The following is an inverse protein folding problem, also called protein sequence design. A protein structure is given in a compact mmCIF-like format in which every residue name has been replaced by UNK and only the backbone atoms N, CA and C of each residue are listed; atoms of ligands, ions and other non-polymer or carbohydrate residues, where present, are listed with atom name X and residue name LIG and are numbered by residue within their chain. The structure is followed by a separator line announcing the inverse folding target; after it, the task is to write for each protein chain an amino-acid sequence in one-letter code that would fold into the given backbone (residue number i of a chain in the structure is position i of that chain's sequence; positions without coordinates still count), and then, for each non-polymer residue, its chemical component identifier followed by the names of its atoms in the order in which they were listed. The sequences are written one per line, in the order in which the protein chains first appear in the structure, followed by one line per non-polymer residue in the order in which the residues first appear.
data_IF_488815857251
#
_entry.id   IF_488815857251
#
_cell.length_a   1.000
_cell.length_b   1.000
_cell.length_c   1.000
_cell.angle_alpha   90.00
_cell.angle_beta   90.00
_cell.angle_gamma   90.00
#
_symmetry.space_group_name_H-M   'P 1'
#
loop_
_entity.id
_entity.type
_entity.pdbx_description
1 polymer ?
#
# COMPACT_ATOMS: atom_id res chain seq x y z
N UNK A 1 -39.09 -2.37 -7.34
CA UNK A 1 -38.03 -3.77 -8.07
C UNK A 1 -37.92 -3.06 -9.23
N UNK A 2 -36.44 -2.49 -9.43
CA UNK A 2 -35.74 -1.92 -10.93
C UNK A 2 -34.85 -2.26 -11.16
N UNK A 3 -34.95 -3.75 -11.95
CA UNK A 3 -34.14 -4.42 -12.70
C UNK A 3 -32.52 -2.97 -12.40
N UNK A 4 -31.42 -3.49 -11.92
CA UNK A 4 -30.31 -2.54 -12.44
C UNK A 4 -29.72 -3.47 -13.58
N UNK A 5 -29.44 -2.94 -14.83
CA UNK A 5 -28.92 -3.24 -16.63
C UNK A 5 -27.48 -3.82 -16.13
N UNK A 6 -27.16 -4.83 -15.79
CA UNK A 6 -25.52 -5.30 -15.85
C UNK A 6 -24.61 -4.97 -17.08
N UNK A 7 -23.79 -3.33 -16.95
CA UNK A 7 -22.99 -3.11 -17.79
C UNK A 7 -21.86 -3.88 -18.16
N UNK A 8 -21.59 -4.44 -19.26
CA UNK A 8 -20.59 -5.68 -19.24
C UNK A 8 -19.82 -4.79 -19.96
N UNK A 9 -18.66 -4.49 -19.21
CA UNK A 9 -17.43 -3.58 -19.25
C UNK A 9 -16.25 -5.41 -20.26
N UNK A 10 -16.68 -4.93 -21.51
CA UNK A 10 -15.58 -6.06 -22.28
C UNK A 10 -14.02 -6.02 -22.13
N UNK A 11 -13.36 -6.73 -21.20
CA UNK A 11 -12.32 -6.44 -20.95
C UNK A 11 -11.11 -6.50 -22.27
N UNK A 12 -10.85 -6.00 -22.53
CA UNK A 12 -9.65 -5.95 -24.00
C UNK A 12 -8.69 -6.56 -23.07
N UNK A 13 -8.19 -7.92 -23.56
CA UNK A 13 -7.26 -9.01 -23.29
C UNK A 13 -6.32 -8.80 -24.23
N UNK A 14 -5.20 -7.94 -23.82
CA UNK A 14 -4.20 -7.97 -24.84
C UNK A 14 -3.35 -9.15 -24.56
N UNK A 15 -3.72 -9.96 -24.86
CA UNK A 15 -2.54 -11.27 -24.94
C UNK A 15 -1.04 -10.88 -25.78
N UNK A 16 -0.30 -10.68 -24.72
CA UNK A 16 1.05 -10.67 -25.28
C UNK A 16 1.41 -12.29 -25.62
N UNK A 17 1.55 -12.25 -26.83
CA UNK A 17 2.21 -13.97 -26.99
C UNK A 17 3.27 -14.07 -26.56
N UNK A 18 3.95 -14.60 -25.23
CA UNK A 18 4.53 -15.92 -25.16
C UNK A 18 5.52 -16.07 -26.33
N UNK A 19 6.21 -15.68 -27.15
CA UNK A 19 6.93 -16.24 -27.85
C UNK A 19 7.64 -17.78 -27.38
N UNK A 20 7.02 -18.76 -27.30
CA UNK A 20 7.94 -20.21 -26.92
C UNK A 20 8.79 -20.73 -28.27
N UNK A 21 10.13 -19.60 -27.75
CA UNK A 21 11.03 -20.51 -28.83
C UNK A 21 10.93 -22.05 -28.42
N UNK A 22 10.95 -23.11 -28.08
CA UNK A 22 11.15 -24.60 -28.85
C UNK A 22 11.53 -24.65 -29.84
N UNK A 23 13.18 -24.50 -29.42
CA UNK A 23 14.54 -25.13 -29.85
C UNK A 23 13.89 -26.54 -29.68
N UNK A 24 14.29 -27.08 -30.65
CA UNK A 24 14.29 -28.65 -30.54
C UNK A 24 15.94 -28.47 -31.37
N UNK A 25 16.73 -28.87 -30.63
CA UNK A 25 18.25 -29.22 -31.11
C UNK A 25 18.74 -29.96 -30.12
N UNK A 26 18.90 -31.53 -30.36
CA UNK A 26 19.70 -32.48 -29.71
C UNK A 26 21.07 -31.72 -30.19
N UNK A 27 21.62 -30.94 -28.98
CA UNK A 27 23.30 -30.60 -28.82
C UNK A 27 23.69 -30.60 -27.52
N UNK A 28 24.48 -31.25 -27.18
CA UNK A 28 25.76 -31.58 -26.55
C UNK A 28 24.88 -30.12 -24.85
N UNK A 29 24.62 -30.67 -24.06
CA UNK A 29 24.29 -29.58 -23.20
C UNK A 29 25.96 -29.20 -22.29
N UNK A 30 25.93 -28.35 -22.97
CA UNK A 30 26.83 -26.93 -21.99
C UNK A 30 26.06 -25.90 -21.32
N UNK A 31 25.95 -26.72 -19.93
CA UNK A 31 25.53 -26.04 -19.31
C UNK A 31 26.31 -24.56 -18.67
N UNK A 32 25.38 -23.74 -18.85
CA UNK A 32 26.05 -22.09 -18.46
C UNK A 32 26.70 -22.27 -16.82
N UNK A 33 28.23 -22.01 -16.99
CA UNK A 33 28.97 -21.67 -15.35
C UNK A 33 27.38 -20.67 -14.76
N UNK A 34 27.95 -20.66 -13.23
CA UNK A 34 27.68 -19.60 -12.70
C UNK A 34 28.04 -18.12 -12.77
N UNK A 35 29.50 -17.77 -13.33
CA UNK A 35 29.59 -16.92 -14.13
C UNK A 35 28.87 -16.62 -15.39
N UNK A 36 28.63 -17.07 -16.02
CA UNK A 36 28.01 -16.55 -17.62
C UNK A 36 26.59 -16.74 -17.23
N UNK A 37 25.82 -17.44 -16.26
CA UNK A 37 24.77 -17.02 -15.70
C UNK A 37 24.36 -15.33 -14.97
N UNK A 38 25.73 -15.27 -13.68
CA UNK A 38 25.43 -14.05 -13.26
C UNK A 38 25.65 -13.15 -14.79
N UNK A 39 26.78 -12.89 -15.57
CA UNK A 39 26.56 -11.92 -16.65
C UNK A 39 25.63 -11.96 -16.98
N UNK A 40 24.59 -12.64 -17.23
CA UNK A 40 23.75 -12.32 -18.71
C UNK A 40 22.72 -11.62 -17.09
N UNK A 41 22.57 -12.15 -15.98
CA UNK A 41 21.44 -11.64 -15.22
C UNK A 41 22.13 -9.97 -15.18
N UNK A 42 23.55 -9.61 -15.19
CA UNK A 42 23.35 -8.45 -14.80
C UNK A 42 23.22 -7.57 -16.08
N UNK A 43 23.46 -7.57 -17.37
CA UNK A 43 23.34 -7.79 -18.62
C UNK A 43 21.61 -7.15 -18.97
N UNK A 44 20.58 -8.20 -18.22
CA UNK A 44 19.06 -7.72 -18.28
C UNK A 44 19.10 -6.50 -17.59
N UNK A 45 19.71 -6.24 -16.01
CA UNK A 45 19.57 -5.05 -15.59
C UNK A 45 19.87 -3.86 -16.74
N UNK A 46 21.23 -3.95 -17.37
CA UNK A 46 22.03 -2.65 -18.57
C UNK A 46 20.63 -3.11 -19.47
N UNK A 47 20.00 -3.52 -19.54
CA UNK A 47 18.53 -3.35 -20.72
C UNK A 47 17.61 -3.18 -20.31
N UNK A 48 17.59 -3.04 -19.00
CA UNK A 48 15.99 -2.48 -18.58
C UNK A 48 14.87 -3.57 -18.35
N UNK A 49 15.66 -4.89 -18.63
CA UNK A 49 14.49 -6.38 -18.29
C UNK A 49 15.06 -6.90 -16.83
N UNK A 50 14.10 -5.73 -15.71
CA UNK A 50 14.28 -5.92 -14.54
C UNK A 50 13.99 -7.59 -14.11
N UNK A 51 12.66 -7.87 -14.47
CA UNK A 51 12.01 -9.09 -14.53
C UNK A 51 12.74 -10.29 -14.60
N UNK A 52 13.29 -10.36 -15.90
CA UNK A 52 14.19 -10.94 -16.43
C UNK A 52 15.59 -11.58 -15.41
N UNK A 53 16.41 -10.16 -15.37
CA UNK A 53 16.86 -9.58 -14.24
C UNK A 53 17.43 -10.31 -13.12
N UNK A 54 15.75 -10.14 -11.98
CA UNK A 54 15.06 -10.54 -10.89
C UNK A 54 15.15 -12.47 -10.79
N UNK A 55 14.58 -12.63 -11.39
CA UNK A 55 14.73 -14.12 -11.92
C UNK A 55 15.54 -15.21 -11.82
N UNK A 56 16.59 -14.32 -12.74
CA UNK A 56 18.52 -14.76 -12.89
C UNK A 56 19.30 -14.85 -12.00
N UNK A 57 19.00 -13.60 -10.85
CA UNK A 57 19.55 -13.44 -9.94
C UNK A 57 19.19 -14.14 -8.60
N UNK A 58 17.73 -14.58 -8.59
CA UNK A 58 16.56 -15.60 -7.59
C UNK A 58 17.77 -17.29 -7.87
N UNK A 59 17.81 -17.46 -9.03
CA UNK A 59 18.21 -18.80 -9.73
C UNK A 59 19.53 -18.75 -8.95
N UNK A 60 20.27 -17.85 -9.14
CA UNK A 60 22.05 -18.16 -8.63
C UNK A 60 22.25 -18.59 -6.82
N UNK A 61 21.14 -17.79 -6.73
CA UNK A 61 21.30 -18.10 -5.02
C UNK A 61 22.15 -16.80 -4.27
N UNK A 62 23.36 -17.25 -3.69
CA UNK A 62 24.33 -16.80 -2.64
C UNK A 62 25.27 -16.80 -3.74
N UNK A 63 25.53 -16.71 -4.96
CA UNK A 63 26.76 -16.97 -5.98
C UNK A 63 27.28 -14.63 -6.22
N UNK A 64 27.88 -14.51 -5.62
CA UNK A 64 28.66 -13.55 -5.96
C UNK A 64 28.15 -12.51 -4.61
N UNK A 65 27.35 -11.40 -5.12
CA UNK A 65 26.97 -10.01 -4.63
C UNK A 65 25.52 -10.42 -5.22
N UNK A 66 24.79 -11.16 -5.72
CA UNK A 66 23.76 -11.94 -5.82
C UNK A 66 22.86 -11.48 -5.13
N UNK A 67 23.04 -11.27 -3.86
CA UNK A 67 21.69 -11.20 -2.62
C UNK A 67 21.50 -9.22 -2.49
N UNK A 68 22.82 -8.84 -3.08
CA UNK A 68 23.31 -7.21 -3.14
C UNK A 68 22.11 -6.63 -4.14
N UNK A 69 22.51 -7.24 -5.27
CA UNK A 69 21.05 -7.12 -6.59
C UNK A 69 19.68 -7.19 -5.81
N UNK A 70 19.60 -8.64 -5.15
CA UNK A 70 18.23 -8.76 -5.43
C UNK A 70 17.78 -7.81 -4.06
N UNK A 71 18.28 -7.44 -3.24
CA UNK A 71 17.60 -6.30 -2.21
C UNK A 71 17.72 -4.96 -2.90
N UNK A 72 17.81 -4.19 -4.44
CA UNK A 72 17.84 -3.24 -4.86
C UNK A 72 16.60 -3.52 -5.40
N UNK A 73 16.07 -4.65 -6.00
CA UNK A 73 14.84 -5.03 -6.74
C UNK A 73 13.34 -4.37 -6.25
N UNK A 74 12.87 -3.03 -6.36
CA UNK A 74 10.97 -2.89 -5.86
C UNK A 74 10.10 -4.49 -7.12
N UNK A 75 9.11 -4.62 -6.19
CA UNK A 75 8.43 -4.98 -7.38
C UNK A 75 7.32 -3.95 -6.59
N UNK A 76 6.73 -3.21 -8.02
CA UNK A 76 6.30 -2.17 -8.42
C UNK A 76 4.84 -2.18 -8.59
N UNK A 77 3.69 -1.92 -8.62
CA UNK A 77 2.23 -2.05 -9.62
C UNK A 77 2.49 -0.90 -10.37
N UNK A 78 2.51 -1.71 -11.79
CA UNK A 78 2.48 -0.31 -12.98
C UNK A 78 0.82 -0.48 -13.67
N UNK A 79 0.36 -1.54 -13.15
CA UNK A 79 -1.71 -1.45 -13.65
C UNK A 79 -2.12 -1.77 -12.46
N UNK A 80 -3.34 -0.86 -11.95
CA UNK A 80 -4.52 -1.33 -10.97
C UNK A 80 -5.25 -1.58 -11.96
N UNK A 81 -6.22 -2.90 -11.71
CA UNK A 81 -7.72 -2.57 -11.72
C UNK A 81 -8.38 -2.86 -10.73
N UNK A 82 -9.34 -1.87 -10.62
CA UNK A 82 -10.16 -1.73 -9.60
C UNK A 82 -11.98 -1.94 -9.68
N UNK A 83 -12.80 -2.31 -8.79
CA UNK A 83 -14.15 -2.25 -8.85
C UNK A 83 -14.29 -2.39 -7.43
N UNK A 84 -14.76 -1.23 -6.82
CA UNK A 84 -14.97 -0.81 -5.54
C UNK A 84 -16.74 -0.13 -5.57
N UNK A 85 -17.26 -0.19 -4.31
CA UNK A 85 -18.65 -0.08 -4.31
C UNK A 85 -19.32 1.13 -5.21
N UNK A 86 -18.27 2.38 -4.80
CA UNK A 86 -19.15 3.62 -5.50
C UNK A 86 -17.88 4.19 -6.97
N UNK A 87 -16.84 3.20 -7.14
CA UNK A 87 -16.23 3.31 -8.17
C UNK A 87 -15.73 2.12 -8.77
N UNK A 88 -15.28 2.37 -9.70
CA UNK A 88 -14.48 1.25 -10.63
C UNK A 88 -13.83 1.71 -12.05
N UNK A 89 -12.28 0.98 -12.31
CA UNK A 89 -11.55 1.46 -13.31
C UNK A 89 -10.71 0.76 -13.06
N UNK A 90 -8.84 1.78 -14.27
CA UNK A 90 -7.63 1.48 -14.71
C UNK A 90 -6.89 2.61 -13.89
N UNK A 91 -6.24 2.27 -12.75
CA UNK A 91 -4.81 3.20 -12.69
C UNK A 91 -3.40 2.58 -12.92
N UNK A 92 -2.68 3.64 -13.95
CA UNK A 92 -1.30 2.94 -14.58
C UNK A 92 -0.35 4.16 -14.07
N UNK A 93 0.62 3.67 -14.07
CA UNK A 93 1.84 4.37 -13.81
C UNK A 93 2.75 4.44 -14.28
N UNK A 94 3.39 5.07 -14.84
CA UNK A 94 4.90 5.51 -15.88
C UNK A 94 5.72 5.47 -15.11
N UNK A 95 7.00 4.90 -15.01
CA UNK A 95 8.31 5.20 -14.13
C UNK A 95 8.82 6.42 -15.21
N UNK A 96 9.17 7.49 -14.23
CA UNK A 96 10.54 9.08 -14.30
C UNK A 96 11.67 8.83 -14.34
N UNK A 97 12.19 9.51 -13.88
CA UNK A 97 13.78 9.43 -13.35
C UNK A 97 13.96 8.49 -12.00
N UNK A 98 15.00 8.30 -11.91
CA UNK A 98 15.27 7.18 -10.92
C UNK A 98 14.80 5.91 -11.05
N UNK A 99 14.00 5.58 -12.21
CA UNK A 99 12.73 4.47 -12.07
C UNK A 99 11.56 4.60 -11.10
N UNK A 100 11.28 5.70 -10.74
CA UNK A 100 10.27 6.08 -9.45
C UNK A 100 9.17 6.60 -10.42
N UNK A 101 8.06 6.29 -9.94
CA UNK A 101 6.84 7.06 -10.31
C UNK A 101 6.59 8.16 -11.20
N UNK A 102 6.68 8.84 -12.15
CA UNK A 102 7.01 10.10 -12.78
C UNK A 102 5.76 10.59 -12.99
N UNK A 103 4.50 9.60 -13.52
CA UNK A 103 3.02 9.68 -13.34
C UNK A 103 1.99 8.88 -13.17
N UNK A 104 1.18 9.16 -12.27
CA UNK A 104 0.25 7.99 -11.90
C UNK A 104 -1.37 8.55 -12.93
N UNK A 105 -1.56 7.81 -13.71
CA UNK A 105 -2.82 8.05 -14.56
C UNK A 105 -4.11 7.17 -14.31
N UNK A 106 -5.46 7.62 -13.35
CA UNK A 106 -6.31 6.90 -13.13
C UNK A 106 -7.62 7.29 -14.05
N UNK A 107 -8.30 6.45 -14.65
CA UNK A 107 -9.34 6.42 -15.34
C UNK A 107 -10.78 5.49 -14.95
N UNK A 108 -11.90 6.35 -14.75
CA UNK A 108 -12.55 5.43 -14.32
C UNK A 108 -14.48 5.64 -14.21
N UNK A 109 -14.94 5.17 -13.74
CA UNK A 109 -16.76 5.68 -13.54
C UNK A 109 -17.10 5.48 -11.69
N UNK A 110 -17.24 6.82 -11.20
CA UNK A 110 -17.79 6.75 -9.92
C UNK A 110 -19.28 6.83 -9.97
N UNK A 111 -20.02 6.13 -8.96
CA UNK A 111 -21.76 6.67 -8.77
C UNK A 111 -21.38 7.65 -7.81
N UNK A 112 -22.19 8.44 -8.27
CA UNK A 112 -23.09 9.82 -8.42
C UNK A 112 -24.08 9.66 -8.07
N UNK A 113 -24.88 9.70 -6.78
CA UNK A 113 -26.51 9.57 -6.45
C UNK A 113 -27.29 8.31 -7.62
N UNK A 114 -26.53 7.48 -7.35
CA UNK A 114 -26.28 6.12 -8.79
C UNK A 114 -26.37 6.52 -9.91
N UNK A 115 -25.67 7.21 -10.40
CA UNK A 115 -25.42 7.82 -11.66
C UNK A 115 -24.44 7.30 -12.09
N UNK A 116 -23.70 6.56 -12.64
CA UNK A 116 -21.90 6.32 -13.32
C UNK A 116 -21.93 7.79 -13.81
N UNK A 117 -20.70 8.60 -13.02
CA UNK A 117 -20.17 9.70 -14.03
C UNK A 117 -18.65 9.37 -14.17
N UNK A 118 -18.48 9.32 -15.13
CA UNK A 118 -16.27 9.57 -15.56
C UNK A 118 -15.90 10.36 -15.06
N UNK A 119 -14.53 9.35 -14.92
CA UNK A 119 -13.37 10.71 -14.06
C UNK A 119 -12.26 10.28 -14.29
N UNK A 120 -11.16 11.33 -14.34
CA UNK A 120 -10.07 10.96 -14.44
C UNK A 120 -9.26 11.77 -13.25
N UNK A 121 -8.04 10.97 -12.97
CA UNK A 121 -7.21 11.67 -12.17
C UNK A 121 -5.55 11.32 -12.71
N UNK A 122 -4.93 12.41 -12.78
CA UNK A 122 -4.00 12.57 -13.35
C UNK A 122 -2.48 13.25 -12.50
N UNK A 123 -1.75 12.60 -11.79
CA UNK A 123 -0.59 12.70 -11.00
C UNK A 123 0.91 12.90 -11.35
N UNK A 124 1.54 13.62 -11.24
CA UNK A 124 3.06 13.75 -11.67
C UNK A 124 3.35 14.14 -10.60
N UNK A 125 4.72 13.63 -10.24
CA UNK A 125 5.63 13.22 -9.47
C UNK A 125 6.99 14.05 -9.66
N UNK A 126 7.37 15.48 -8.55
CA UNK A 126 9.06 15.89 -9.17
C UNK A 126 9.41 14.94 -7.25
N UNK A 127 10.83 15.32 -8.12
CA UNK A 127 11.89 14.36 -7.34
C UNK A 127 13.13 15.15 -6.71
N UNK A 128 13.56 15.61 -5.63
CA UNK A 128 14.55 16.22 -5.31
C UNK A 128 15.95 14.99 -6.10
N UNK A 129 17.34 15.98 -5.86
CA UNK A 129 18.70 14.72 -6.35
C UNK A 129 18.87 13.71 -5.95
N UNK A 130 18.42 13.75 -4.20
CA UNK A 130 18.62 12.12 -3.72
C UNK A 130 17.03 10.72 -3.71
N UNK A 131 16.46 11.97 -4.72
CA UNK A 131 15.05 10.75 -5.39
C UNK A 131 14.08 10.99 -4.09
N UNK A 132 13.83 11.63 -3.33
CA UNK A 132 12.77 12.27 -2.61
C UNK A 132 11.83 12.93 -3.06
N UNK A 133 10.31 12.62 -3.01
CA UNK A 133 9.25 13.30 -3.52
C UNK A 133 9.01 14.52 -3.15
N UNK A 134 9.31 15.66 -3.65
CA UNK A 134 8.64 17.05 -3.06
C UNK A 134 7.88 17.72 -3.72
N UNK A 135 7.13 16.95 -4.83
CA UNK A 135 5.85 17.67 -5.18
C UNK A 135 5.13 16.51 -5.68
N UNK A 136 3.85 16.62 -5.70
CA UNK A 136 3.02 15.49 -6.63
C UNK A 136 1.57 17.03 -6.63
N UNK A 137 1.75 16.86 -8.44
CA UNK A 137 0.36 17.77 -8.61
C UNK A 137 -0.03 16.62 -9.29
N UNK A 138 -1.68 16.89 -9.13
CA UNK A 138 -2.94 16.59 -9.40
C UNK A 138 -3.69 17.35 -10.51
N UNK A 139 -4.28 16.45 -11.33
CA UNK A 139 -5.47 16.89 -12.20
C UNK A 139 -6.16 16.31 -11.84
N UNK A 140 -8.14 16.52 -10.82
CA UNK A 140 -8.32 15.96 -11.13
C UNK A 140 -10.14 16.35 -11.81
N UNK A 141 -9.88 15.64 -12.58
CA UNK A 141 -11.27 16.24 -13.81
C UNK A 141 -11.21 18.00 -14.04
N UNK A 142 -10.16 18.25 -14.12
CA UNK A 142 -9.85 19.64 -14.40
C UNK A 142 -9.66 20.68 -12.91
N UNK A 143 -9.73 20.14 -12.22
CA UNK A 143 -9.12 20.88 -10.92
C UNK A 143 -7.94 20.57 -10.61
N UNK A 144 -7.47 21.89 -10.74
CA UNK A 144 -5.29 21.42 -10.03
C UNK A 144 -5.42 21.45 -8.83
N UNK A 145 -4.92 20.24 -8.17
CA UNK A 145 -4.19 20.28 -6.86
C UNK A 145 -2.92 19.45 -7.03
N UNK A 146 -2.04 20.65 -5.88
CA UNK A 146 -0.85 20.23 -5.68
C UNK A 146 -0.45 20.15 -4.26
N UNK A 147 0.60 18.31 -4.32
CA UNK A 147 0.99 18.62 -2.61
C UNK A 147 2.41 18.95 -2.80
N UNK A 148 2.56 20.08 -1.99
CA UNK A 148 4.06 20.51 -1.71
C UNK A 148 5.00 19.63 -0.73
N UNK A 149 5.72 18.86 -0.36
CA UNK A 149 6.88 18.37 0.89
C UNK A 149 7.67 19.09 0.96
N UNK A 150 8.47 19.19 2.19
CA UNK A 150 9.19 19.78 2.55
C UNK A 150 9.88 18.42 3.47
N UNK A 151 11.11 18.45 3.19
CA UNK A 151 12.10 17.37 4.06
C UNK A 151 13.10 18.06 4.89
N UNK A 152 13.74 17.37 6.19
CA UNK A 152 14.96 17.86 6.93
C UNK A 152 15.99 17.31 5.73
N UNK A 153 16.63 17.81 7.05
CA UNK A 153 18.20 17.53 6.60
C UNK A 153 18.92 15.80 6.63
N UNK A 154 17.93 14.66 7.05
CA UNK A 154 17.81 13.70 7.36
C UNK A 154 16.52 12.86 6.27
N UNK A 155 16.32 13.85 5.38
CA UNK A 155 14.94 13.50 4.46
C UNK A 155 13.92 12.73 5.35
N UNK A 156 13.40 13.53 6.68
CA UNK A 156 12.33 12.80 6.73
C UNK A 156 11.14 14.42 6.36
N UNK A 157 9.88 13.86 6.11
CA UNK A 157 8.71 14.65 5.78
C UNK A 157 8.54 15.21 7.10
N UNK A 158 8.84 16.85 7.20
CA UNK A 158 8.48 17.92 8.25
C UNK A 158 7.20 18.59 7.96
N UNK A 159 6.83 18.73 6.56
CA UNK A 159 5.77 19.30 6.25
C UNK A 159 5.44 19.02 4.79
N UNK A 160 3.77 18.82 4.62
CA UNK A 160 3.34 18.75 3.20
C UNK A 160 2.04 19.79 3.18
N UNK A 161 1.89 20.45 2.25
CA UNK A 161 1.03 21.40 1.68
C UNK A 161 0.04 20.78 0.53
N UNK A 162 -1.04 20.99 0.67
CA UNK A 162 -2.29 20.80 -0.21
C UNK A 162 -2.70 22.25 -0.78
N UNK A 163 -2.96 22.66 -1.61
CA UNK A 163 -3.16 23.66 -2.61
C UNK A 163 -3.81 23.14 -3.67
N UNK A 164 -5.11 23.86 -3.98
CA UNK A 164 -6.10 24.09 -4.49
C UNK A 164 -6.42 24.81 -5.78
N UNK A 165 -5.95 24.98 -6.97
CA UNK A 165 -6.16 25.99 -7.92
C UNK A 165 -5.14 27.09 -7.51
N UNK A 166 -3.49 26.76 -6.90
CA UNK A 166 -3.15 27.80 -6.10
C UNK A 166 -3.12 28.59 -5.10
N UNK A 167 -4.04 27.95 -4.40
CA UNK A 167 -4.52 28.66 -3.09
C UNK A 167 -4.16 27.68 -2.13
N UNK A 168 -3.15 27.62 -1.31
CA UNK A 168 -2.80 26.60 -0.04
C UNK A 168 -4.33 26.24 0.89
N UNK A 169 -4.50 25.27 0.59
CA UNK A 169 -6.09 24.99 1.67
C UNK A 169 -5.77 23.98 3.03
N UNK A 170 -4.58 23.43 3.20
CA UNK A 170 -4.35 22.61 4.07
C UNK A 170 -3.42 22.21 4.00
N UNK A 171 -2.45 22.53 5.19
CA UNK A 171 -0.98 22.09 5.69
C UNK A 171 -0.57 20.77 7.02
N UNK A 172 -0.18 19.91 6.78
CA UNK A 172 0.51 18.85 7.74
C UNK A 172 1.61 19.01 8.23
N UNK A 173 2.18 19.40 9.35
CA UNK A 173 3.49 19.65 10.56
C UNK A 173 3.55 17.71 10.79
N UNK A 174 5.16 17.93 11.11
CA UNK A 174 5.76 16.42 11.71
C UNK A 174 6.74 16.88 12.22
N UNK A 175 6.85 16.79 13.50
CA UNK A 175 8.03 16.49 14.20
C UNK A 175 8.51 15.19 15.00
N UNK A 176 9.86 14.97 15.40
CA UNK A 176 10.93 13.98 15.15
C UNK A 176 11.55 14.40 16.73
N UNK A 177 11.51 13.13 17.32
CA UNK A 177 13.15 13.30 18.05
C UNK A 177 14.35 12.73 17.87
N UNK A 178 15.12 12.77 18.75
CA UNK A 178 16.80 12.54 17.95
C UNK A 178 16.89 11.20 17.91
N UNK A 179 16.04 10.06 18.07
CA UNK A 179 15.74 8.74 17.38
C UNK A 179 14.95 8.49 15.83
N UNK A 180 14.45 9.79 15.38
CA UNK A 180 13.92 9.83 14.60
C UNK A 180 12.49 9.16 14.31
N UNK A 181 11.52 8.86 15.69
CA UNK A 181 10.41 8.99 16.19
C UNK A 181 9.55 10.08 15.60
N UNK A 182 8.37 10.08 15.19
CA UNK A 182 7.21 11.06 14.99
C UNK A 182 6.60 11.32 16.00
N UNK A 183 6.94 11.91 16.86
CA UNK A 183 6.56 12.99 17.96
C UNK A 183 4.94 13.61 18.29
N UNK A 184 4.75 14.25 17.47
CA UNK A 184 3.70 15.11 16.63
C UNK A 184 3.65 15.23 15.22
N UNK A 185 2.89 14.75 14.91
CA UNK A 185 1.64 15.26 13.97
C UNK A 185 0.32 16.66 14.11
N UNK A 186 0.51 17.56 13.67
CA UNK A 186 -0.55 18.45 12.99
C UNK A 186 -1.46 18.87 11.83
N UNK A 187 -2.47 18.43 11.56
CA UNK A 187 -3.10 19.22 10.63
C UNK A 187 -3.75 20.50 10.50
N UNK A 188 -4.10 21.13 9.50
CA UNK A 188 -4.60 22.98 9.50
C UNK A 188 -5.15 22.71 8.16
N UNK A 189 -6.04 23.00 8.62
CA UNK A 189 -7.10 23.41 7.19
C UNK A 189 -7.65 24.85 7.26
N UNK A 190 -7.77 25.66 6.11
CA UNK A 190 -8.35 26.63 6.12
C UNK A 190 -7.74 28.21 7.54
N UNK A 191 -6.36 27.41 7.86
CA UNK A 191 -6.02 28.27 8.93
C UNK A 191 -6.73 28.22 10.26
N UNK A 192 -7.65 26.86 10.55
CA UNK A 192 -7.67 26.20 11.49
C UNK A 192 -7.02 24.95 11.72
N UNK A 193 -6.60 24.66 13.22
CA UNK A 193 -6.05 23.32 13.72
C UNK A 193 -7.01 22.25 13.58
N UNK A 194 -7.03 21.30 12.64
CA UNK A 194 -7.89 20.07 12.82
C UNK A 194 -7.79 19.40 13.92
N UNK A 195 -6.84 18.41 14.03
CA UNK A 195 -6.02 17.95 14.79
C UNK A 195 -4.47 18.31 15.33
N UNK A 196 -3.79 17.82 16.51
CA UNK A 196 -2.99 17.92 16.78
C UNK A 196 -2.51 16.22 17.65
N UNK A 197 -1.72 15.28 17.17
CA UNK A 197 -1.48 14.37 17.49
C UNK A 197 0.01 14.48 18.37
N UNK A 198 -0.06 14.06 19.43
CA UNK A 198 0.98 13.72 20.33
C UNK A 198 1.63 11.98 20.19
N UNK A 199 2.34 11.81 19.92
CA UNK A 199 2.89 10.23 20.24
C UNK A 199 4.32 10.25 21.25
N UNK A 200 3.89 8.81 22.02
CA UNK A 200 5.21 8.36 22.86
C UNK A 200 5.53 6.91 22.59
N UNK A 201 6.28 6.43 22.84
CA UNK A 201 7.21 5.39 22.34
C UNK A 201 7.64 4.68 23.89
N UNK A 202 8.03 3.22 23.38
CA UNK A 202 9.03 2.60 24.78
C UNK A 202 10.13 2.64 23.91
N UNK A 203 11.29 2.07 25.25
CA UNK A 203 12.38 1.67 24.51
C UNK A 203 12.76 0.94 23.43
N UNK A 204 11.98 0.29 22.83
CA UNK A 204 11.64 -0.30 21.76
C UNK A 204 11.49 0.42 20.65
N UNK A 205 11.05 1.64 20.51
CA UNK A 205 10.33 2.22 19.42
C UNK A 205 9.10 2.07 19.30
N UNK A 206 8.54 1.39 20.03
CA UNK A 206 7.16 0.85 19.14
C UNK A 206 6.07 1.97 20.19
N UNK A 207 5.15 2.55 19.13
CA UNK A 207 4.35 3.61 19.89
C UNK A 207 3.55 2.70 21.02
N UNK A 208 3.24 3.33 21.89
CA UNK A 208 2.48 2.72 23.32
C UNK A 208 1.27 4.03 23.54
N UNK A 209 1.36 4.86 23.16
CA UNK A 209 0.50 5.92 22.94
C UNK A 209 0.57 6.89 21.88
N UNK A 210 -0.93 7.50 21.13
CA UNK A 210 -1.12 8.42 20.75
C UNK A 210 -2.53 9.10 21.67
N UNK A 211 -2.20 10.81 21.57
CA UNK A 211 -3.22 11.32 21.92
C UNK A 211 -3.71 12.65 21.28
N UNK A 212 -4.96 13.10 20.76
CA UNK A 212 -4.91 14.32 19.99
C UNK A 212 -6.21 15.21 20.81
N UNK A 213 -5.53 16.52 21.40
CA UNK A 213 -6.71 17.55 21.99
C UNK A 213 -7.35 18.35 20.95
N UNK A 214 -8.93 18.18 21.14
CA UNK A 214 -9.71 18.66 20.35
C UNK A 214 -10.63 19.48 21.61
N UNK A 215 -11.12 20.22 20.70
CA UNK A 215 -11.97 21.64 21.78
C UNK A 215 -13.21 20.60 22.54
N UNK A 216 -13.65 19.39 21.98
CA UNK A 216 -14.70 18.64 22.58
C UNK A 216 -14.01 17.54 23.92
N UNK A 217 -13.18 17.91 24.21
CA UNK A 217 -12.04 17.17 24.57
C UNK A 217 -10.77 15.87 23.79
N UNK A 218 -10.45 14.99 24.45
CA UNK A 218 -9.03 14.19 24.46
C UNK A 218 -9.81 12.66 23.62
N UNK A 219 -9.09 12.79 22.44
CA UNK A 219 -9.06 11.66 21.69
C UNK A 219 -7.92 10.60 21.99
N UNK A 220 -7.75 9.36 22.98
CA UNK A 220 -6.71 8.75 23.35
C UNK A 220 -6.38 7.53 22.84
N UNK A 221 -5.69 7.04 22.25
CA UNK A 221 -5.36 5.21 21.59
C UNK A 221 -3.99 5.19 22.38
N UNK A 222 -4.06 4.12 22.94
CA UNK A 222 -3.06 2.76 23.86
C UNK A 222 -2.82 1.28 23.05
N UNK A 223 -1.40 1.28 22.73
CA UNK A 223 -1.24 0.55 21.99
C UNK A 223 -0.18 -0.59 23.00
N UNK A 224 -0.46 -2.02 23.40
CA UNK A 224 0.19 -2.60 24.56
C UNK A 224 0.55 -4.41 23.12
N UNK A 225 2.31 -3.97 23.65
CA UNK A 225 3.48 -5.03 22.84
C UNK A 225 3.54 -6.18 23.71
N UNK A 226 3.93 -7.49 23.10
CA UNK A 226 4.78 -8.06 24.26
C UNK A 226 6.11 -8.50 23.97
N UNK A 227 6.50 -9.71 24.58
CA UNK A 227 7.87 -9.12 24.58
C UNK A 227 8.54 -9.92 22.99
N UNK A 228 8.36 -10.12 22.04
CA UNK A 228 8.59 -9.92 20.92
C UNK A 228 8.49 -9.02 19.75
N UNK A 229 7.78 -7.89 20.28
CA UNK A 229 7.24 -6.66 19.97
C UNK A 229 5.42 -6.79 19.26
N UNK A 230 4.82 -8.00 19.27
CA UNK A 230 3.81 -8.41 18.71
C UNK A 230 2.60 -7.07 19.41
N UNK A 231 2.00 -6.16 18.53
CA UNK A 231 0.84 -5.88 18.68
C UNK A 231 -0.13 -6.67 20.01
N UNK A 232 -0.28 -7.00 21.07
CA UNK A 232 -1.37 -7.64 21.93
C UNK A 232 -2.43 -7.19 21.91
N UNK A 233 -2.25 -5.91 22.29
CA UNK A 233 -3.69 -4.93 22.59
C UNK A 233 -3.59 -3.47 22.28
N UNK A 234 -4.73 -3.05 21.00
CA UNK A 234 -4.76 -1.60 21.14
C UNK A 234 -6.24 -1.38 21.21
N UNK A 235 -6.13 0.30 22.35
CA UNK A 235 -8.04 0.72 22.47
C UNK A 235 -7.83 2.28 22.39
N UNK A 236 -9.03 2.49 21.85
CA UNK A 236 -9.26 4.02 21.54
C UNK A 236 -10.57 4.67 22.64
N UNK A 237 -10.71 5.83 23.12
CA UNK A 237 -11.27 6.54 23.53
C UNK A 237 -12.17 8.04 22.57
N UNK A 238 -12.75 8.51 22.95
CA UNK A 238 -13.38 9.65 22.57
C UNK A 238 -13.67 10.18 23.53
N UNK A 239 -14.18 12.03 23.40
CA UNK A 239 -14.75 12.41 24.25
C UNK A 239 -16.23 12.30 24.27
N UNK A 240 -16.74 11.95 23.54
CA UNK A 240 -18.55 11.73 23.78
C UNK A 240 -18.71 10.23 24.28
N UNK A 241 -17.59 9.55 25.15
CA UNK A 241 -17.90 8.75 25.63
C UNK A 241 -17.37 6.94 25.44
N UNK A 242 -17.55 7.22 23.70
CA UNK A 242 -17.06 6.21 23.01
C UNK A 242 -15.77 5.68 23.24
N UNK A 243 -15.56 3.53 23.26
CA UNK A 243 -14.57 3.42 24.03
C UNK A 243 -14.36 1.85 22.76
N UNK A 244 -13.39 1.80 22.47
CA UNK A 244 -13.35 0.22 21.80
C UNK A 244 -11.97 -0.53 22.31
N UNK A 245 -11.45 -1.91 22.34
CA UNK A 245 -10.51 -2.64 22.29
C UNK A 245 -10.13 -3.55 21.63
N UNK A 246 -9.29 -3.80 20.75
CA UNK A 246 -9.11 -5.13 20.11
C UNK A 246 -7.61 -5.49 20.97
N UNK A 247 -7.78 -6.96 21.01
CA UNK A 247 -7.13 -8.12 21.28
C UNK A 247 -6.36 -9.18 20.45
N UNK A 248 -5.48 -9.48 20.69
CA UNK A 248 -4.70 -9.84 19.21
C UNK A 248 -4.07 -11.16 19.60
N UNK A 249 -4.22 -11.95 19.09
CA UNK A 249 -3.37 -13.43 19.41
C UNK A 249 -2.75 -13.69 18.23
N UNK A 250 -1.43 -14.41 18.68
CA UNK A 250 -0.47 -14.78 17.82
C UNK A 250 -0.23 -16.76 17.43
N UNK A 251 0.33 -17.16 16.76
CA UNK A 251 0.92 -18.40 16.33
C UNK A 251 2.74 -18.36 17.32
N UNK A 252 2.98 -19.91 17.19
CA UNK A 252 4.34 -19.67 17.49
C UNK A 252 5.25 -19.07 16.19
N UNK A 253 5.03 -18.38 15.38
CA UNK A 253 5.72 -18.02 13.89
C UNK A 253 5.63 -16.78 14.00
N UNK A 254 4.94 -16.09 14.87
CA UNK A 254 4.30 -14.80 15.32
C UNK A 254 3.36 -13.93 14.23
N UNK A 255 2.67 -15.21 13.41
CA UNK A 255 1.26 -14.51 12.79
C UNK A 255 0.13 -14.70 13.69
N UNK A 256 -0.13 -13.44 13.40
CA UNK A 256 -2.00 -13.34 13.95
C UNK A 256 -2.82 -14.33 13.90
N UNK A 257 -3.36 -14.87 14.80
CA UNK A 257 -4.10 -15.90 13.99
C UNK A 257 -5.73 -15.33 14.48
N UNK A 258 -5.92 -14.58 15.77
CA UNK A 258 -7.22 -13.92 16.18
C UNK A 258 -7.19 -12.21 16.52
N UNK A 259 -7.97 -11.86 15.75
CA UNK A 259 -8.92 -10.28 16.72
C UNK A 259 -10.19 -10.66 17.14
N UNK A 260 -9.80 -9.76 18.65
CA UNK A 260 -11.17 -9.55 19.29
C UNK A 260 -11.78 -8.37 19.48
N UNK A 261 -12.75 -7.54 19.02
CA UNK A 261 -12.68 -6.21 18.82
C UNK A 261 -14.10 -6.23 19.88
N UNK A 262 -14.00 -5.39 20.63
CA UNK A 262 -14.83 -4.89 21.74
C UNK A 262 -15.15 -3.17 21.49
N UNK A 263 -16.17 -3.35 21.97
CA UNK A 263 -17.21 -1.97 21.98
C UNK A 263 -17.62 -1.32 23.34
N UNK A 264 -16.86 -0.82 23.95
CA UNK A 264 -17.42 -0.99 25.68
C UNK A 264 -17.23 -2.12 26.31
N UNK A 265 -18.29 -3.08 26.66
CA UNK A 265 -17.80 -4.59 27.14
C UNK A 265 -18.52 -5.40 26.25
N UNK A 266 -18.97 -4.85 25.07
CA UNK A 266 -19.52 -5.91 24.21
C UNK A 266 -18.45 -6.58 23.21
N UNK A 267 -18.63 -7.59 22.70
CA UNK A 267 -17.80 -8.26 21.87
C UNK A 267 -18.24 -7.84 20.45
N UNK A 268 -18.21 -6.82 19.79
CA UNK A 268 -18.38 -6.72 18.38
C UNK A 268 -17.73 -7.51 17.23
N UNK A 269 -16.87 -7.95 16.89
CA UNK A 269 -16.52 -8.39 16.30
C UNK A 269 -15.43 -9.32 16.55
N UNK A 270 -15.07 -10.49 16.02
CA UNK A 270 -14.17 -11.93 16.26
C UNK A 270 -13.46 -11.51 14.62
N UNK A 271 -12.33 -11.31 14.16
CA UNK A 271 -11.57 -11.49 12.82
C UNK A 271 -10.35 -13.01 13.05
N UNK A 272 -10.59 -13.62 12.04
CA UNK A 272 -9.46 -14.62 11.69
C UNK A 272 -8.82 -14.59 10.93
N UNK A 273 -7.23 -15.17 11.08
CA UNK A 273 -6.72 -14.79 9.79
C UNK A 273 -6.30 -16.58 9.04
N UNK A 274 -5.79 -16.60 7.94
CA UNK A 274 -5.58 -17.89 7.70
C UNK A 274 -4.22 -17.65 6.47
N UNK A 275 -3.48 -18.68 6.51
CA UNK A 275 -2.39 -18.25 6.08
C UNK A 275 -1.77 -19.34 4.87
N UNK A 276 -0.93 -19.31 3.69
CA UNK A 276 -0.75 -20.33 3.11
C UNK A 276 0.73 -20.71 3.67
N UNK A 277 1.66 -21.86 2.58
CA UNK A 277 2.19 -23.04 3.54
C UNK A 277 3.70 -21.91 3.34
N UNK A 278 3.65 -20.80 2.68
CA UNK A 278 4.88 -19.76 3.23
C UNK A 278 4.83 -18.78 3.78
N UNK A 279 3.77 -18.73 4.83
CA UNK A 279 3.80 -17.55 5.69
C UNK A 279 2.79 -16.41 5.48
N UNK A 280 2.12 -16.38 4.44
CA UNK A 280 1.63 -15.42 3.64
C UNK A 280 0.39 -15.05 4.23
N UNK A 281 -0.79 -14.03 4.54
CA UNK A 281 -1.80 -14.24 5.00
C UNK A 281 -2.95 -14.49 3.45
N UNK A 282 -3.85 -15.19 3.45
CA UNK A 282 -4.58 -15.37 2.17
C UNK A 282 -5.81 -15.04 2.46
N UNK A 283 -6.58 -14.90 3.94
CA UNK A 283 -7.85 -14.97 4.01
C UNK A 283 -7.88 -14.07 5.92
N UNK A 284 -8.24 -12.94 5.81
CA UNK A 284 -9.22 -12.22 7.05
C UNK A 284 -10.46 -12.40 6.95
N UNK A 285 -11.26 -12.92 7.95
CA UNK A 285 -12.36 -12.66 8.40
C UNK A 285 -13.53 -12.48 9.07
N UNK A 286 -13.75 -11.38 9.24
CA UNK A 286 -14.77 -10.62 10.72
C UNK A 286 -15.98 -11.67 10.57
N UNK A 287 -16.10 -12.09 11.70
CA UNK A 287 -17.63 -12.11 12.45
C UNK A 287 -18.11 -11.18 13.30
N UNK A 288 -19.30 -10.47 12.95
CA UNK A 288 -20.00 -9.33 13.89
C UNK A 288 -21.09 -10.24 14.96
N UNK A 289 -21.15 -8.96 15.90
CA UNK A 289 -21.96 -9.60 16.85
C UNK A 289 -23.65 -10.12 16.10
N UNK A 290 -24.00 -9.69 14.73
CA UNK A 290 -25.14 -9.95 14.37
C UNK A 290 -25.22 -10.76 13.52
N UNK A 291 -24.47 -11.98 13.43
CA UNK A 291 -23.83 -13.02 12.22
C UNK A 291 -23.32 -12.00 11.03
N UNK A 292 -23.24 -11.25 10.75
CA UNK A 292 -22.96 -10.92 9.48
C UNK A 292 -21.24 -10.87 9.07
N UNK A 293 -21.28 -11.02 7.95
CA UNK A 293 -19.55 -11.10 7.77
C UNK A 293 -18.51 -10.07 6.93
N UNK A 294 -17.54 -9.73 6.86
CA UNK A 294 -17.19 -9.25 6.29
C UNK A 294 -15.51 -10.23 5.90
N UNK A 295 -15.03 -10.45 4.73
CA UNK A 295 -13.88 -10.84 4.20
C UNK A 295 -13.22 -10.48 3.33
N UNK A 296 -11.79 -10.59 3.74
CA UNK A 296 -11.00 -9.90 3.07
C UNK A 296 -10.04 -10.92 2.08
N UNK A 297 -9.70 -11.67 1.17
CA UNK A 297 -9.31 -12.47 0.09
C UNK A 297 -7.70 -12.14 -0.41
N UNK A 298 -6.92 -12.57 -0.38
CA UNK A 298 -5.34 -12.30 -0.73
C UNK A 298 -4.55 -13.32 -1.85
N UNK A 299 -4.85 -13.34 -3.15
CA UNK A 299 -3.97 -14.14 -3.87
C UNK A 299 -2.67 -13.54 -4.34
N UNK A 300 -1.65 -14.39 -4.66
CA UNK A 300 -0.16 -13.91 -5.03
C UNK A 300 -0.19 -14.78 -5.74
N UNK A 301 0.83 -14.27 -6.56
CA UNK A 301 2.01 -15.20 -7.70
C UNK A 301 3.15 -16.18 -7.60
N UNK A 302 3.49 -17.20 -7.96
CA UNK A 302 4.72 -17.88 -7.55
C UNK A 302 5.67 -17.23 -6.91
N UNK A 303 5.94 -16.26 -7.33
CA UNK A 303 7.20 -15.27 -6.46
C UNK A 303 6.94 -14.97 -5.02
N UNK A 304 5.29 -14.85 -4.54
CA UNK A 304 5.18 -14.55 -3.80
C UNK A 304 4.53 -12.79 -3.78
N UNK A 305 4.09 -12.33 -4.57
CA UNK A 305 4.13 -10.91 -4.53
C UNK A 305 2.29 -11.21 -4.76
N UNK A 306 1.32 -9.80 -3.68
CA UNK A 306 0.12 -9.63 -3.59
C UNK A 306 -0.24 -9.50 -5.56
N UNK A 307 -1.17 -10.08 -5.96
CA UNK A 307 -1.35 -9.99 -7.08
C UNK A 307 -3.18 -9.55 -7.61
N UNK A 308 -3.95 -10.18 -6.52
CA UNK A 308 -5.36 -10.09 -6.41
C UNK A 308 -5.75 -9.73 -4.76
N UNK A 309 -6.76 -8.50 -4.83
CA UNK A 309 -7.51 -8.68 -3.65
C UNK A 309 -8.73 -8.60 -3.37
N UNK A 310 -10.06 -9.25 -3.02
CA UNK A 310 -10.93 -9.03 -2.82
C UNK A 310 -11.61 -8.75 -1.30
N UNK A 311 -12.45 -7.73 -1.18
CA UNK A 311 -13.16 -7.80 -0.15
C UNK A 311 -14.66 -7.78 -0.43
N UNK A 312 -14.97 -8.58 0.42
CA UNK A 312 -17.05 -9.09 0.53
C UNK A 312 -17.52 -8.38 1.68
N UNK A 313 -18.14 -8.10 1.83
CA UNK A 313 -18.72 -7.59 3.39
C UNK A 313 -20.54 -7.45 3.20
N UNK A 314 -21.67 -8.15 4.23
CA UNK A 314 -22.56 -7.89 4.37
C UNK A 314 -23.23 -6.91 4.91
N UNK A 315 -24.26 -6.38 3.77
CA UNK A 315 -24.60 -5.14 4.52
C UNK A 315 -26.19 -5.74 4.70
N UNK A 316 -27.22 -5.39 5.51
CA UNK A 316 -28.24 -6.17 5.56
C UNK A 316 -29.26 -6.97 4.69
N UNK A 317 -28.75 -6.40 3.64
CA UNK A 317 -29.57 -7.36 2.45
C UNK A 317 -29.17 -7.82 1.15
N UNK A 318 -27.71 -7.27 1.21
CA UNK A 318 -26.87 -7.60 -0.25
C UNK A 318 -25.54 -8.10 0.35
N UNK A 319 -24.84 -9.20 -0.09
CA UNK A 319 -23.58 -9.37 -0.24
C UNK A 319 -22.95 -8.18 -1.42
N UNK A 320 -22.16 -7.52 -1.06
CA UNK A 320 -21.10 -6.95 -2.06
C UNK A 320 -19.74 -6.86 -1.73
N UNK A 321 -19.33 -7.21 -3.00
CA UNK A 321 -17.83 -7.59 -3.19
C UNK A 321 -16.94 -6.71 -4.37
N UNK A 322 -15.97 -6.64 -3.46
CA UNK A 322 -15.12 -5.30 -4.09
C UNK A 322 -13.88 -5.97 -4.63
N UNK A 323 -13.00 -5.52 -5.91
CA UNK A 323 -12.36 -6.34 -6.25
C UNK A 323 -10.74 -5.46 -6.74
N UNK A 324 -9.79 -5.83 -6.75
CA UNK A 324 -8.63 -5.12 -6.97
C UNK A 324 -7.71 -6.23 -7.38
N UNK A 325 -7.19 -6.07 -8.40
CA UNK A 325 -6.09 -6.80 -9.58
C UNK A 325 -5.21 -5.75 -9.79
N UNK A 326 -3.73 -6.16 -9.27
CA UNK A 326 -2.41 -5.82 -9.63
C UNK A 326 -1.70 -5.98 -10.99
N UNK A 327 -0.88 -5.75 -11.58
CA UNK A 327 0.16 -6.12 -12.82
C UNK A 327 1.19 -5.45 -12.10
N UNK A 328 2.08 -5.89 -11.68
CA UNK A 328 3.56 -5.91 -11.09
C UNK A 328 4.98 -5.78 -12.09
N UNK A 329 5.96 -4.62 -11.64
CA UNK A 329 7.07 -4.64 -12.60
C UNK A 329 8.11 -4.96 -11.43
N UNK A 330 9.18 -5.73 -11.48
CA UNK A 330 10.22 -5.17 -11.12
C UNK A 330 11.36 -4.01 -11.58
N UNK A 331 11.30 -3.18 -10.76
CA UNK A 331 12.45 -2.00 -10.85
C UNK A 331 13.61 -2.13 -9.82
N UNK A 332 14.86 -1.38 -10.22
CA UNK A 332 15.91 -1.67 -9.53
C UNK A 332 15.77 -0.11 -9.01
N UNK A 333 15.80 -0.47 -7.91
CA UNK A 333 16.71 1.32 -6.85
C UNK A 333 17.84 2.07 -7.49
N UNK A 334 17.89 3.05 -7.94
CA UNK A 334 18.99 4.01 -8.06
C UNK A 334 19.43 4.80 -6.76
N UNK A 335 18.85 4.70 -5.95
CA UNK A 335 18.51 5.60 -4.29
C UNK A 335 18.28 4.21 -3.32
N UNK A 336 19.73 3.98 -2.62
CA UNK A 336 20.19 2.93 -1.65
C UNK A 336 19.02 3.13 -0.34
N UNK A 337 18.30 4.35 0.19
CA UNK A 337 17.62 4.63 1.17
C UNK A 337 16.07 4.43 1.05
N UNK A 338 15.38 4.36 -0.42
CA UNK A 338 13.92 4.97 -1.06
C UNK A 338 13.74 3.35 -0.19
N UNK A 339 12.27 3.62 0.66
CA UNK A 339 11.45 2.83 0.89
C UNK A 339 10.16 2.28 0.32
N UNK A 340 9.39 1.68 0.15
CA UNK A 340 8.36 1.41 0.15
C UNK A 340 7.06 1.85 0.48
N UNK A 341 7.15 2.35 2.26
CA UNK A 341 6.82 3.23 3.11
C UNK A 341 6.22 4.61 2.37
N UNK A 342 7.23 5.24 1.49
CA UNK A 342 6.90 6.94 1.02
C UNK A 342 6.40 6.67 -0.53
N UNK A 343 6.16 5.43 -0.77
CA UNK A 343 4.76 5.35 -2.27
C UNK A 343 3.94 4.53 -1.32
N UNK A 344 3.42 4.16 -0.69
CA UNK A 344 2.11 3.83 0.12
C UNK A 344 1.25 4.34 0.17
N UNK A 345 2.09 5.83 0.75
CA UNK A 345 1.59 7.48 0.51
C UNK A 345 0.59 7.83 -0.75
N UNK A 346 1.61 7.37 -1.74
CA UNK A 346 1.26 7.73 -3.05
C UNK A 346 -0.37 6.73 -3.18
N UNK A 347 -0.12 5.41 -3.09
CA UNK A 347 -1.53 4.52 -3.50
C UNK A 347 -2.47 5.14 -2.61
N UNK A 348 -2.19 5.24 -1.40
CA UNK A 348 -3.53 5.20 -0.26
C UNK A 348 -4.57 6.56 -0.65
N UNK A 349 -4.51 7.03 -1.49
CA UNK A 349 -5.34 8.63 -2.22
C UNK A 349 -6.52 7.47 -3.33
N UNK A 350 -6.38 6.33 -3.48
CA UNK A 350 -7.50 5.35 -4.32
C UNK A 350 -9.17 5.57 -3.07
#
# INVERSE_FOLDING_TARGET
MKKISRVVCAALVFTMAMGAFAACGKGNGNTKTNEEKYNAAVALIESGDYEGAYAAFKELGDYKDTQMHLSRFIYFPTVINYNLHDRSGVMTTTLGAYNMPGRIFTEGVEIIDGVGVPYTKDGVYTYDEKGNVIQQAVNYNGTALAYDYTLDEENRLIKAELSMDGVVTSVNGYVYDENGLLIREDYVADGVVVYDYENTYDANGNRIKSEFKAEEGDYVYIYVFDENNNLISESGSRPDGYFYNKEHTYNEDGQRTQTLWWEYSDLFATTTYTYDDMGRCTKEEALYYDDTKDIFAHEYDANGNLVKEVYTWWDEVTVETVEMQYTFTYITKDIPDWTMNQMIGIFKIL
#
